data_IF_419213823766
#
_entry.id   IF_419213823766
#
_cell.length_a   1.000
_cell.length_b   1.000
_cell.length_c   1.000
_cell.angle_alpha   90.00
_cell.angle_beta   90.00
_cell.angle_gamma   90.00
#
_symmetry.space_group_name_H-M   'P 1'
#
loop_
_entity.id
_entity.type
_entity.pdbx_description
1 polymer ?
#
# COMPACT_ATOMS: atom_id res chain seq x y z
N UNK A 1 -37.83 -18.08 -45.47
CA UNK A 1 -36.63 -17.16 -45.46
C UNK A 1 -35.23 -17.80 -44.21
N UNK A 2 -34.18 -17.67 -44.56
CA UNK A 2 -33.11 -18.63 -44.01
C UNK A 2 -33.05 -17.76 -42.74
N UNK A 3 -32.51 -18.97 -41.90
CA UNK A 3 -31.49 -19.15 -40.47
C UNK A 3 -30.00 -19.05 -40.92
N UNK A 4 -29.26 -18.23 -40.19
CA UNK A 4 -28.16 -18.69 -39.98
C UNK A 4 -27.41 -18.59 -38.89
N UNK A 5 -26.84 -19.75 -38.72
CA UNK A 5 -26.18 -19.83 -37.40
C UNK A 5 -24.55 -19.96 -38.04
N UNK A 6 -23.88 -18.86 -36.99
CA UNK A 6 -22.91 -18.81 -37.46
C UNK A 6 -21.69 -20.25 -36.62
N UNK A 7 -20.38 -20.56 -37.50
CA UNK A 7 -19.98 -21.37 -37.20
C UNK A 7 -18.50 -20.93 -36.83
N UNK A 8 -17.63 -21.81 -36.15
CA UNK A 8 -16.57 -21.30 -35.65
C UNK A 8 -15.45 -21.60 -36.86
N UNK A 9 -14.10 -21.13 -36.99
CA UNK A 9 -12.81 -21.33 -37.61
C UNK A 9 -12.22 -22.16 -37.18
N UNK A 10 -11.33 -22.89 -38.12
CA UNK A 10 -11.03 -24.51 -38.40
C UNK A 10 -9.55 -24.29 -37.96
N UNK A 11 -9.19 -25.36 -37.40
CA UNK A 11 -7.70 -25.92 -36.95
C UNK A 11 -6.39 -26.78 -37.53
N UNK A 12 -6.77 -26.22 -38.71
CA UNK A 12 -6.20 -26.80 -39.88
C UNK A 12 -4.60 -26.43 -40.41
N UNK A 13 -4.65 -25.16 -39.89
CA UNK A 13 -3.25 -24.05 -40.08
C UNK A 13 -2.30 -24.73 -39.51
N UNK A 14 -2.20 -24.94 -38.48
CA UNK A 14 -1.12 -25.24 -37.77
C UNK A 14 -0.45 -26.44 -37.72
N UNK A 15 -0.94 -27.37 -38.72
CA UNK A 15 0.15 -29.10 -38.69
C UNK A 15 0.79 -28.82 -40.56
N UNK A 16 1.12 -27.63 -40.30
CA UNK A 16 2.06 -27.56 -41.93
C UNK A 16 2.88 -27.15 -41.97
N UNK A 17 3.81 -26.43 -40.74
CA UNK A 17 5.47 -25.89 -41.24
C UNK A 17 6.60 -26.99 -40.37
N UNK A 18 5.81 -28.00 -39.90
CA UNK A 18 6.54 -28.95 -38.62
C UNK A 18 7.43 -29.95 -39.25
N UNK A 19 7.42 -29.69 -41.26
CA UNK A 19 7.86 -31.00 -41.76
C UNK A 19 9.08 -31.09 -43.09
N UNK A 20 9.60 -29.94 -42.97
CA UNK A 20 10.93 -29.66 -43.83
C UNK A 20 12.13 -29.02 -43.02
N UNK A 21 13.12 -29.66 -43.66
CA UNK A 21 14.85 -29.15 -43.39
C UNK A 21 15.15 -30.56 -42.00
N UNK A 22 15.08 -31.61 -42.30
CA UNK A 22 15.93 -32.24 -41.75
C UNK A 22 16.61 -33.02 -43.24
N UNK A 23 18.40 -32.77 -43.19
CA UNK A 23 18.72 -33.88 -43.68
C UNK A 23 20.00 -32.68 -44.87
N UNK A 24 21.41 -32.45 -44.40
CA UNK A 24 22.35 -32.56 -45.32
C UNK A 24 23.26 -31.91 -44.06
N UNK A 25 24.78 -32.71 -43.68
CA UNK A 25 25.78 -33.78 -44.67
C UNK A 25 26.93 -33.00 -44.04
N UNK A 26 27.72 -33.36 -43.57
CA UNK A 26 29.10 -33.04 -43.10
C UNK A 26 30.10 -32.67 -44.66
N UNK A 27 30.26 -31.47 -44.42
CA UNK A 27 31.69 -31.13 -44.82
C UNK A 27 32.11 -29.82 -44.67
N UNK A 28 33.25 -29.12 -44.53
CA UNK A 28 33.52 -27.68 -44.88
C UNK A 28 34.35 -27.18 -43.21
N UNK A 29 35.72 -27.65 -43.17
CA UNK A 29 36.54 -27.20 -42.13
C UNK A 29 37.08 -25.94 -42.76
N UNK A 30 37.42 -24.94 -42.05
CA UNK A 30 38.22 -23.66 -41.74
C UNK A 30 38.26 -22.68 -42.44
N UNK A 31 36.92 -21.06 -42.02
CA UNK A 31 37.63 -20.49 -42.87
C UNK A 31 36.71 -19.22 -42.18
N UNK A 32 38.03 -18.13 -41.41
CA UNK A 32 37.69 -16.92 -40.98
C UNK A 32 36.88 -16.96 -39.60
N UNK A 33 37.82 -16.22 -38.90
CA UNK A 33 37.98 -15.39 -37.51
C UNK A 33 38.52 -14.33 -38.10
N UNK A 34 37.51 -13.39 -38.29
CA UNK A 34 37.55 -11.92 -38.44
C UNK A 34 37.00 -11.16 -38.03
N UNK A 35 36.54 -10.27 -37.55
CA UNK A 35 35.51 -9.11 -37.49
C UNK A 35 34.42 -9.51 -36.12
N UNK A 36 34.29 -9.13 -34.83
CA UNK A 36 33.87 -8.53 -34.33
C UNK A 36 34.38 -7.45 -33.03
N UNK A 37 34.61 -6.61 -33.82
CA UNK A 37 35.22 -5.39 -32.89
C UNK A 37 33.98 -4.50 -32.74
N UNK A 38 33.16 -4.90 -31.98
CA UNK A 38 31.70 -4.13 -31.43
C UNK A 38 31.71 -3.63 -30.05
N UNK A 39 31.80 -2.65 -29.96
CA UNK A 39 31.75 -1.67 -28.97
C UNK A 39 31.64 -2.41 -27.47
N UNK A 40 32.65 -1.42 -26.47
CA UNK A 40 32.27 -2.27 -25.45
C UNK A 40 31.13 -1.57 -24.35
N UNK A 41 29.82 -1.67 -24.44
CA UNK A 41 28.96 -0.87 -23.38
C UNK A 41 29.81 -1.14 -22.36
N UNK A 42 29.91 -0.07 -21.85
CA UNK A 42 30.42 0.27 -20.36
C UNK A 42 29.28 0.55 -19.80
N UNK A 43 28.63 -0.41 -18.90
CA UNK A 43 27.38 -0.53 -17.95
C UNK A 43 27.51 0.06 -16.88
N UNK A 44 27.73 1.40 -16.35
CA UNK A 44 27.42 2.13 -15.35
C UNK A 44 26.72 1.53 -14.82
N UNK A 45 26.88 0.58 -13.93
CA UNK A 45 26.34 0.02 -12.64
C UNK A 45 26.53 0.45 -11.60
N UNK A 46 25.27 1.34 -11.78
CA UNK A 46 25.09 2.14 -10.35
C UNK A 46 25.56 1.51 -8.79
N UNK A 47 26.60 2.39 -8.25
CA UNK A 47 26.97 1.85 -6.86
C UNK A 47 26.13 1.65 -5.70
N UNK A 48 25.85 0.75 -5.18
CA UNK A 48 24.92 0.58 -4.77
C UNK A 48 24.68 1.53 -3.44
N UNK A 49 23.69 2.43 -3.30
CA UNK A 49 23.76 3.52 -2.62
C UNK A 49 23.50 2.89 -1.03
N UNK A 50 24.27 3.79 0.44
CA UNK A 50 24.03 3.08 1.49
C UNK A 50 22.93 2.56 1.51
N UNK A 51 23.22 1.05 2.25
CA UNK A 51 21.92 0.70 2.49
C UNK A 51 20.93 1.26 4.03
N UNK A 52 20.20 1.54 3.45
CA UNK A 52 18.74 2.34 4.76
C UNK A 52 19.25 1.69 6.00
N UNK A 53 19.57 2.10 6.37
CA UNK A 53 20.02 1.71 8.38
C UNK A 53 18.82 0.94 8.48
N UNK A 54 18.88 -0.29 9.57
CA UNK A 54 17.44 -1.29 9.78
C UNK A 54 16.66 0.13 10.93
N UNK A 55 15.75 0.54 9.90
CA UNK A 55 14.67 1.05 11.14
C UNK A 55 14.58 0.30 12.17
N UNK A 56 14.98 0.87 13.50
CA UNK A 56 14.11 -0.08 14.67
C UNK A 56 12.72 0.30 14.42
N UNK A 57 11.64 -0.34 14.12
CA UNK A 57 10.44 -0.34 14.53
C UNK A 57 10.20 -0.05 15.81
N UNK A 58 9.63 0.77 16.58
CA UNK A 58 9.38 1.42 17.89
C UNK A 58 8.49 0.14 18.55
N UNK A 59 9.51 -0.57 19.23
CA UNK A 59 8.08 -2.03 19.59
C UNK A 59 7.40 -1.11 20.44
N UNK A 60 5.96 -0.63 20.29
CA UNK A 60 4.76 -0.21 21.28
C UNK A 60 4.09 -1.46 22.12
N UNK A 61 4.68 -2.44 21.48
CA UNK A 61 3.77 -3.34 22.14
C UNK A 61 5.37 -4.85 23.50
N UNK A 62 4.20 -5.32 24.54
CA UNK A 62 5.22 -6.27 25.01
C UNK A 62 5.13 -7.29 24.11
N UNK A 63 6.77 -7.91 23.94
CA UNK A 63 6.56 -8.65 23.27
C UNK A 63 6.39 -10.31 23.64
N UNK A 64 6.44 -10.14 24.75
CA UNK A 64 5.84 -11.41 25.96
C UNK A 64 4.57 -11.26 26.03
N UNK A 65 3.72 -10.45 25.21
CA UNK A 65 2.13 -10.34 25.38
C UNK A 65 2.06 -11.45 24.34
N UNK A 66 1.05 -12.14 24.89
CA UNK A 66 0.36 -13.32 23.83
C UNK A 66 -1.37 -13.14 24.10
N UNK A 67 -1.91 -12.17 23.71
CA UNK A 67 -3.54 -12.16 23.54
C UNK A 67 -4.39 -13.34 22.75
N UNK A 68 -4.95 -13.70 23.87
CA UNK A 68 -5.85 -15.19 23.18
C UNK A 68 -6.23 -14.49 21.91
N UNK A 69 -6.82 -15.75 21.06
CA UNK A 69 -8.01 -15.27 19.70
C UNK A 69 -8.92 -15.23 20.14
N UNK A 70 -9.61 -13.75 20.01
CA UNK A 70 -11.07 -13.31 20.36
C UNK A 70 -12.43 -14.93 19.60
N UNK A 71 -13.19 -14.90 20.09
CA UNK A 71 -14.48 -16.33 19.46
C UNK A 71 -14.68 -14.61 18.32
N UNK A 72 -14.53 -15.73 16.92
CA UNK A 72 -14.88 -15.28 16.05
C UNK A 72 -16.14 -15.60 14.83
N UNK A 73 -16.67 -16.06 16.01
CA UNK A 73 -17.82 -17.37 15.50
C UNK A 73 -19.26 -16.48 14.73
N UNK A 74 -19.18 -15.29 15.47
CA UNK A 74 -20.55 -14.11 15.26
C UNK A 74 -20.13 -12.97 14.26
N UNK A 75 -18.55 -13.22 13.44
CA UNK A 75 -18.61 -12.70 12.77
C UNK A 75 -18.82 -12.48 12.13
N UNK A 76 -19.52 -12.07 10.63
CA UNK A 76 -19.04 -12.41 9.18
C UNK A 76 -18.34 -11.58 8.77
N UNK A 77 -18.38 -10.39 8.73
CA UNK A 77 -17.80 -8.73 8.39
C UNK A 77 -17.37 -7.75 9.13
N UNK A 78 -16.24 -7.65 8.96
CA UNK A 78 -15.84 -6.18 9.69
C UNK A 78 -15.90 -5.04 8.37
N UNK A 79 -16.96 -3.92 8.43
CA UNK A 79 -16.64 -2.43 7.96
C UNK A 79 -16.15 -1.52 8.79
N UNK A 80 -14.46 -1.48 8.14
CA UNK A 80 -13.49 -0.61 8.03
C UNK A 80 -14.36 0.98 7.95
N UNK A 81 -14.02 1.95 8.05
CA UNK A 81 -13.83 3.56 8.37
C UNK A 81 -13.16 4.08 8.33
N UNK A 82 -12.35 4.48 6.94
CA UNK A 82 -11.15 4.98 7.17
C UNK A 82 -11.56 6.80 6.47
N UNK A 83 -10.49 7.99 6.31
CA UNK A 83 -10.73 9.22 5.93
C UNK A 83 -10.35 9.22 4.13
N UNK A 84 -10.14 10.24 3.26
CA UNK A 84 -9.90 10.54 2.46
C UNK A 84 -8.83 10.83 2.22
N UNK A 85 -7.77 11.72 2.55
CA UNK A 85 -7.13 13.25 2.52
C UNK A 85 -6.10 12.83 3.18
N UNK A 86 -5.33 11.79 4.03
CA UNK A 86 -4.27 11.59 4.75
C UNK A 86 -3.03 10.99 4.11
N UNK A 87 -2.34 11.01 3.30
CA UNK A 87 -1.50 10.28 2.84
C UNK A 87 0.04 10.54 3.84
N UNK A 88 0.70 9.63 4.09
CA UNK A 88 0.87 8.58 3.40
C UNK A 88 -0.58 7.18 4.18
N UNK A 89 -1.45 7.81 5.21
CA UNK A 89 -2.09 6.98 5.74
C UNK A 89 -3.30 5.94 5.42
N UNK A 90 -3.98 6.80 5.05
CA UNK A 90 -5.14 6.50 4.34
C UNK A 90 -5.75 7.98 3.30
N UNK A 91 -5.86 7.24 1.83
CA UNK A 91 -5.91 8.42 0.60
C UNK A 91 -7.17 7.45 -0.42
N UNK A 92 -7.16 8.51 -1.29
CA UNK A 92 -8.17 7.90 -2.54
C UNK A 92 -6.83 8.04 -3.81
N UNK A 93 -6.79 6.26 -4.05
CA UNK A 93 -5.81 6.63 -4.77
C UNK A 93 -5.50 6.78 -6.30
N UNK A 94 -4.81 6.78 -7.35
CA UNK A 94 -5.16 7.15 -8.60
C UNK A 94 -6.22 6.65 -9.39
N UNK A 95 -6.27 5.26 -9.04
CA UNK A 95 -7.81 3.74 -9.44
C UNK A 95 -8.87 4.55 -9.15
N UNK A 96 -8.83 5.57 -7.85
CA UNK A 96 -10.15 5.72 -7.47
C UNK A 96 -10.59 5.10 -6.15
N UNK A 97 -9.84 4.13 -5.45
CA UNK A 97 -9.77 3.34 -4.69
C UNK A 97 -9.08 3.28 -3.70
N UNK A 98 -9.40 3.23 -2.22
CA UNK A 98 -8.99 3.15 -0.67
C UNK A 98 -7.41 3.04 -1.12
N UNK A 99 -6.33 3.12 -0.80
CA UNK A 99 -5.15 3.15 -0.35
C UNK A 99 -3.85 4.01 1.09
N UNK A 100 -2.99 3.11 0.99
CA UNK A 100 -2.27 3.89 1.97
C UNK A 100 -1.74 3.06 3.28
N UNK A 101 -1.48 3.13 4.46
CA UNK A 101 -1.14 2.29 5.99
C UNK A 101 -1.96 1.46 6.34
N UNK A 102 -3.38 2.33 6.83
CA UNK A 102 -4.47 2.16 7.59
C UNK A 102 -4.94 1.12 6.36
N UNK A 103 -5.12 1.34 5.14
CA UNK A 103 -5.97 0.34 4.70
C UNK A 103 -5.45 -1.08 4.38
N UNK A 104 -3.95 -0.41 4.27
CA UNK A 104 -3.38 -2.16 4.30
C UNK A 104 -3.31 -3.00 5.10
N UNK A 105 -3.30 -2.22 6.41
CA UNK A 105 -3.11 -2.92 7.95
C UNK A 105 -4.56 -2.99 8.24
N UNK A 106 -6.18 -2.68 7.92
CA UNK A 106 -7.10 -3.29 8.20
C UNK A 106 -7.51 -4.45 6.93
N UNK A 107 -6.75 -4.44 5.83
CA UNK A 107 -7.04 -5.45 5.13
C UNK A 107 -5.72 -6.80 5.32
N UNK A 108 -4.96 -6.54 6.06
CA UNK A 108 -4.02 -7.63 6.61
C UNK A 108 -5.15 -8.44 8.04
N UNK A 109 -5.32 -7.36 8.66
CA UNK A 109 -6.21 -7.74 9.84
C UNK A 109 -7.04 -8.53 9.60
N UNK A 110 -7.61 -8.58 8.48
CA UNK A 110 -8.72 -9.45 8.15
C UNK A 110 -8.57 -10.80 7.63
N UNK A 111 -6.95 -10.68 6.66
CA UNK A 111 -6.47 -12.19 6.15
C UNK A 111 -6.03 -12.57 7.28
N UNK A 112 -5.48 -12.14 8.44
CA UNK A 112 -4.78 -13.15 9.70
C UNK A 112 -5.95 -13.29 10.50
N UNK A 113 -6.88 -12.88 10.97
CA UNK A 113 -8.16 -13.37 11.29
C UNK A 113 -9.34 -14.66 10.47
N UNK A 114 -9.21 -14.62 9.80
CA UNK A 114 -10.01 -15.25 8.09
C UNK A 114 -11.48 -14.47 8.58
N UNK A 115 -11.43 -13.28 8.39
CA UNK A 115 -12.82 -12.84 8.33
C UNK A 115 -12.80 -11.55 7.22
N UNK A 116 -14.16 -11.42 6.33
CA UNK A 116 -14.06 -10.46 5.17
C UNK A 116 -14.01 -9.36 5.56
N UNK A 117 -13.56 -8.35 5.14
CA UNK A 117 -13.62 -6.77 5.94
C UNK A 117 -14.35 -5.90 4.11
N UNK A 118 -15.07 -4.79 4.62
CA UNK A 118 -14.87 -3.46 4.27
C UNK A 118 -14.26 -2.71 4.52
N UNK A 119 -13.57 -1.65 3.43
CA UNK A 119 -12.86 -0.48 3.59
C UNK A 119 -13.72 0.93 2.96
N UNK A 120 -14.62 1.44 3.89
CA UNK A 120 -15.39 2.35 3.52
C UNK A 120 -14.56 4.11 3.69
N UNK A 121 -14.51 5.02 2.50
CA UNK A 121 -14.23 6.44 2.87
C UNK A 121 -14.87 7.23 3.30
N UNK A 122 -14.86 8.37 4.17
CA UNK A 122 -15.95 8.89 4.39
C UNK A 122 -14.76 11.03 4.76
N UNK A 123 -15.35 11.73 4.88
CA UNK A 123 -14.68 12.81 5.72
C UNK A 123 -14.41 12.62 7.35
N UNK A 124 -13.14 12.90 7.74
CA UNK A 124 -13.04 12.34 9.24
C UNK A 124 -13.88 12.87 10.20
N UNK A 125 -14.47 13.94 10.01
CA UNK A 125 -15.38 14.74 11.57
C UNK A 125 -16.65 13.69 11.62
N UNK A 126 -16.97 12.95 10.51
CA UNK A 126 -18.23 11.88 10.26
C UNK A 126 -17.86 10.79 10.98
N UNK A 127 -16.87 10.26 11.38
CA UNK A 127 -16.40 8.94 11.46
C UNK A 127 -17.34 8.50 12.60
N UNK A 128 -16.97 9.34 14.01
CA UNK A 128 -17.63 8.98 14.88
C UNK A 128 -18.96 9.02 15.25
N UNK A 129 -20.07 9.54 14.17
CA UNK A 129 -21.17 9.46 14.21
C UNK A 129 -21.61 8.38 13.45
N UNK A 130 -20.99 8.42 12.27
CA UNK A 130 -21.11 6.77 11.27
C UNK A 130 -20.74 5.51 11.98
N UNK A 131 -19.70 5.58 13.36
CA UNK A 131 -19.56 4.73 14.40
C UNK A 131 -20.87 4.17 15.26
N UNK A 132 -21.37 5.35 16.07
CA UNK A 132 -22.63 5.38 16.76
C UNK A 132 -23.80 4.87 15.79
N UNK A 133 -23.64 5.53 14.81
CA UNK A 133 -25.49 5.24 13.83
C UNK A 133 -25.32 3.60 13.55
N UNK A 134 -23.96 3.15 13.45
CA UNK A 134 -23.74 1.58 13.38
C UNK A 134 -23.33 1.32 11.46
N UNK A 135 -22.84 2.40 11.15
CA UNK A 135 -22.80 2.71 9.85
C UNK A 135 -21.25 1.57 9.22
N UNK A 136 -20.53 1.43 10.40
CA UNK A 136 -19.05 0.80 10.60
C UNK A 136 -18.91 0.05 11.71
N UNK A 137 -18.05 -0.82 11.70
CA UNK A 137 -17.50 -1.57 12.88
C UNK A 137 -16.41 -0.88 13.76
N UNK A 138 -15.42 -0.33 12.70
CA UNK A 138 -13.85 0.09 13.35
C UNK A 138 -13.93 1.16 12.82
N UNK A 139 -13.18 2.15 12.95
CA UNK A 139 -12.51 3.21 12.59
C UNK A 139 -11.11 2.87 12.71
N UNK A 140 -10.39 2.96 11.12
CA UNK A 140 -9.10 2.62 11.03
C UNK A 140 -8.39 4.25 10.23
N UNK A 141 -8.26 5.36 10.86
CA UNK A 141 -8.06 6.89 10.19
C UNK A 141 -7.39 7.35 11.23
N UNK A 142 -6.31 7.12 11.75
CA UNK A 142 -5.03 7.89 12.43
C UNK A 142 -5.57 8.32 13.72
N UNK A 143 -7.01 7.67 14.44
CA UNK A 143 -7.66 8.73 15.33
C UNK A 143 -6.82 8.83 16.69
N UNK A 144 -6.17 9.92 17.41
CA UNK A 144 -5.86 9.60 18.69
C UNK A 144 -6.47 9.80 19.31
N UNK A 145 -6.28 8.28 20.38
CA UNK A 145 -6.94 8.34 21.36
C UNK A 145 -6.73 9.19 22.36
N UNK A 146 -7.71 10.12 23.17
CA UNK A 146 -8.32 11.17 23.84
C UNK A 146 -9.07 10.20 25.21
N UNK A 147 -9.01 11.27 26.40
CA UNK A 147 -9.85 10.98 27.35
C UNK A 147 -11.01 10.95 27.21
N UNK A 148 -11.56 12.26 26.04
CA UNK A 148 -12.63 12.50 25.37
C UNK A 148 -13.68 11.31 24.22
N UNK A 149 -12.52 11.02 23.97
CA UNK A 149 -13.17 9.51 22.35
C UNK A 149 -13.42 8.31 23.55
N UNK A 150 -12.15 8.52 24.09
CA UNK A 150 -12.40 6.86 25.27
C UNK A 150 -13.18 6.50 25.84
N UNK A 151 -14.09 8.21 26.42
CA UNK A 151 -15.52 7.98 27.16
C UNK A 151 -16.79 7.36 26.40
N UNK A 152 -16.62 7.58 25.15
CA UNK A 152 -17.70 7.52 23.52
C UNK A 152 -17.46 5.86 22.99
N UNK A 153 -16.24 5.74 22.73
CA UNK A 153 -15.67 4.08 21.98
C UNK A 153 -14.55 3.60 22.36
N UNK A 154 -14.58 2.45 22.16
CA UNK A 154 -13.44 1.42 22.49
C UNK A 154 -12.35 1.67 21.54
N UNK A 155 -11.40 1.43 22.09
CA UNK A 155 -10.00 1.76 21.07
C UNK A 155 -8.83 0.31 21.49
N UNK A 156 -8.23 0.28 20.50
CA UNK A 156 -7.07 -0.55 20.18
C UNK A 156 -6.21 -0.11 21.12
N UNK A 157 -4.91 -1.25 21.06
CA UNK A 157 -3.80 -1.20 21.52
C UNK A 157 -3.04 0.29 20.63
N UNK A 158 -2.48 1.04 20.88
CA UNK A 158 -1.81 2.00 19.22
C UNK A 158 -0.76 1.00 18.54
N UNK A 159 -0.90 1.19 17.62
CA UNK A 159 -0.52 0.42 16.28
C UNK A 159 0.85 1.70 15.93
N UNK A 160 0.55 2.98 15.89
CA UNK A 160 1.42 3.71 15.62
C UNK A 160 1.38 5.11 16.48
N UNK A 161 2.64 5.85 16.26
CA UNK A 161 2.76 6.90 17.21
C UNK A 161 3.29 7.88 15.93
N UNK A 162 2.38 9.26 15.90
CA UNK A 162 3.33 10.34 14.47
C UNK A 162 3.27 11.41 15.80
N UNK A 163 4.87 11.61 15.96
CA UNK A 163 5.37 13.08 17.17
C UNK A 163 4.51 14.46 16.07
N UNK A 164 3.97 15.23 16.02
CA UNK A 164 3.82 16.20 15.47
C UNK A 164 5.27 17.16 14.64
N UNK A 165 5.17 17.59 14.06
CA UNK A 165 6.62 18.21 13.82
C UNK A 165 5.81 19.83 13.17
N UNK A 166 6.94 20.42 13.34
CA UNK A 166 6.71 21.89 12.80
C UNK A 166 7.08 21.74 10.93
N UNK A 167 6.72 22.23 10.05
CA UNK A 167 7.03 22.25 9.08
C UNK A 167 6.60 23.77 8.02
N UNK A 168 8.00 24.35 7.71
CA UNK A 168 8.15 25.81 7.16
C UNK A 168 8.83 25.30 5.95
N UNK A 169 8.40 27.20 5.21
CA UNK A 169 9.24 26.78 3.90
C UNK A 169 10.69 27.57 3.92
N UNK A 170 11.48 26.63 3.16
CA UNK A 170 12.67 26.67 2.85
C UNK A 170 13.89 27.95 3.72
N UNK A 171 12.72 29.07 2.59
CA UNK A 171 13.44 30.06 2.95
C UNK A 171 13.00 30.72 4.64
N UNK A 172 12.69 30.24 5.12
CA UNK A 172 12.11 30.42 6.64
C UNK A 172 12.17 29.50 7.27
N UNK A 173 12.91 28.82 7.31
CA UNK A 173 13.14 27.53 7.89
C UNK A 173 14.12 27.97 9.35
N UNK A 174 13.80 27.54 10.60
CA UNK A 174 14.07 27.52 11.79
C UNK A 174 15.60 27.28 12.34
N UNK A 175 16.74 27.61 12.65
CA UNK A 175 17.82 26.53 13.09
C UNK A 175 16.89 25.56 14.21
N UNK A 176 16.47 25.89 14.98
CA UNK A 176 15.19 24.94 16.09
C UNK A 176 13.91 25.26 16.40
N UNK A 177 13.15 24.86 16.97
CA UNK A 177 11.68 24.71 17.31
C UNK A 177 11.82 25.02 18.44
N UNK A 178 11.52 26.15 18.94
CA UNK A 178 11.13 26.67 20.36
C UNK A 178 10.61 27.04 20.36
N UNK A 179 9.58 27.89 22.02
CA UNK A 179 8.37 28.50 22.03
C UNK A 179 8.55 29.54 21.86
N UNK A 180 9.95 30.51 22.55
CA UNK A 180 10.64 32.24 22.21
C UNK A 180 10.53 32.28 20.87
N UNK A 181 10.36 31.31 19.67
CA UNK A 181 10.69 31.50 18.58
C UNK A 181 9.18 31.45 17.80
N UNK A 182 8.59 31.10 18.02
CA UNK A 182 6.90 31.35 17.73
C UNK A 182 6.29 32.27 18.18
N UNK A 183 6.50 32.82 19.32
CA UNK A 183 6.15 33.98 19.45
C UNK A 183 5.72 35.27 18.53
N UNK A 184 4.29 35.87 18.36
CA UNK A 184 4.26 36.68 17.08
C UNK A 184 4.24 35.95 15.81
N UNK A 185 4.29 34.72 15.73
CA UNK A 185 3.89 34.54 14.58
C UNK A 185 3.26 33.18 14.59
N UNK A 186 2.25 33.40 13.09
CA UNK A 186 1.06 32.46 12.70
C UNK A 186 1.14 31.01 12.10
N UNK A 187 0.32 29.90 13.49
CA UNK A 187 0.69 28.73 12.66
C UNK A 187 -0.73 28.13 12.68
N UNK A 188 -0.48 27.06 11.78
CA UNK A 188 -1.21 26.80 11.16
C UNK A 188 -1.56 25.22 12.00
N UNK A 189 -2.87 24.66 11.87
CA UNK A 189 -2.88 23.34 12.08
C UNK A 189 -4.12 22.71 11.93
N UNK A 190 -4.87 21.30 11.40
CA UNK A 190 -5.91 20.66 11.17
C UNK A 190 -6.79 21.02 12.41
N UNK A 191 -8.17 21.43 12.09
CA UNK A 191 -9.00 21.48 13.49
C UNK A 191 -8.98 19.98 13.58
N UNK A 192 -9.06 19.76 14.96
CA UNK A 192 -9.77 18.08 15.41
C UNK A 192 -10.75 17.87 16.09
#
# INVERSE_FOLDING_TARGET
>A
MRSQIASAPDASLFRRLCALQARSGLLGLFVAMALSAGAAHAQIVARPGPEAAPQAVPGFWDPRRRPDRPDLSRLSVIRFLTETDYPPFNFTGPDGNPAGFNVDLARQLCEEIKVTCTVQMRRFDTLLDALASNRGDAIIASVAASPQLRARVDFTDPYYRAPARFVSRRDAAMPEVRPEYLEGKKIGAIAG
#
